data_IF_898068141278
#
_entry.id   IF_898068141278
#
_cell.length_a   1.000
_cell.length_b   1.000
_cell.length_c   1.000
_cell.angle_alpha   90.00
_cell.angle_beta   90.00
_cell.angle_gamma   90.00
#
_symmetry.space_group_name_H-M   'P 1'
#
loop_
_entity.id
_entity.type
_entity.pdbx_description
1 polymer ?
#
# COMPACT_ATOMS: atom_id res chain seq x y z
N UNK A 1 -35.28 10.78 3.66
CA UNK A 1 -33.33 11.30 4.38
C UNK A 1 -32.17 10.60 4.36
N UNK A 2 -31.60 10.48 3.46
CA UNK A 2 -30.36 10.19 3.17
C UNK A 2 -29.33 10.95 3.96
N UNK A 3 -28.48 10.37 5.33
CA UNK A 3 -28.01 11.28 6.01
C UNK A 3 -27.07 11.54 5.01
N UNK A 4 -26.27 12.94 4.87
CA UNK A 4 -24.93 13.02 4.33
C UNK A 4 -24.01 12.78 5.16
N UNK A 5 -23.18 11.55 4.96
CA UNK A 5 -22.14 10.97 5.56
C UNK A 5 -20.75 11.99 4.64
N UNK A 6 -19.77 12.34 5.64
CA UNK A 6 -18.15 12.29 5.65
C UNK A 6 -17.70 11.42 5.11
N UNK A 7 -16.62 11.85 4.39
CA UNK A 7 -15.74 10.31 4.11
C UNK A 7 -14.79 9.66 4.79
N UNK A 8 -14.47 10.56 6.41
CA UNK A 8 -14.24 10.52 7.48
C UNK A 8 -15.43 9.46 8.21
N UNK A 9 -16.12 9.72 8.38
CA UNK A 9 -17.30 8.78 9.04
C UNK A 9 -17.95 7.53 8.33
N UNK A 10 -17.78 7.26 6.87
CA UNK A 10 -18.00 5.99 5.84
C UNK A 10 -16.80 5.17 6.05
N UNK A 11 -15.34 5.82 6.12
CA UNK A 11 -14.13 4.76 5.90
C UNK A 11 -13.97 4.27 7.64
N UNK A 12 -14.92 5.13 8.54
CA UNK A 12 -14.88 5.24 10.04
C UNK A 12 -15.50 3.43 10.07
N UNK A 13 -16.64 3.13 9.51
CA UNK A 13 -17.66 1.99 9.32
C UNK A 13 -16.70 0.64 8.99
N UNK A 14 -15.54 1.18 8.11
CA UNK A 14 -14.72 -0.08 8.13
C UNK A 14 -13.95 -1.11 9.37
N UNK A 15 -13.47 0.06 10.25
CA UNK A 15 -13.26 -0.66 11.60
C UNK A 15 -13.62 -1.59 12.04
N UNK A 16 -14.61 -1.89 12.16
CA UNK A 16 -15.62 -3.13 12.43
C UNK A 16 -15.71 -4.19 11.58
N UNK A 17 -15.06 -4.30 10.22
CA UNK A 17 -15.00 -5.49 9.70
C UNK A 17 -13.71 -6.51 9.94
N UNK A 18 -13.87 -7.71 10.63
CA UNK A 18 -12.99 -8.52 11.00
C UNK A 18 -11.96 -9.20 10.32
N UNK A 19 -12.53 -9.74 9.00
CA UNK A 19 -12.06 -10.29 8.04
C UNK A 19 -11.31 -9.44 6.50
N UNK A 20 -9.96 -9.68 6.44
CA UNK A 20 -9.14 -9.33 5.79
C UNK A 20 -9.40 -9.11 4.62
N UNK A 21 -10.37 -10.24 4.32
CA UNK A 21 -10.75 -10.16 2.20
C UNK A 21 -12.07 -9.48 2.23
N UNK A 22 -13.03 -9.23 2.80
CA UNK A 22 -13.94 -8.41 3.33
C UNK A 22 -13.75 -7.11 3.23
N UNK A 23 -12.54 -6.65 4.02
CA UNK A 23 -12.33 -5.37 4.04
C UNK A 23 -11.49 -4.85 3.12
N UNK A 24 -10.74 -5.45 2.57
CA UNK A 24 -10.15 -5.07 0.87
C UNK A 24 -11.17 -4.71 0.19
N UNK A 25 -12.22 -5.84 0.05
CA UNK A 25 -13.25 -5.77 -0.76
C UNK A 25 -14.09 -4.03 -0.54
N UNK A 26 -14.36 -4.10 0.56
CA UNK A 26 -15.29 -3.09 1.29
C UNK A 26 -14.45 -1.49 0.95
N UNK A 27 -13.12 -1.57 0.70
CA UNK A 27 -11.99 -0.55 0.23
C UNK A 27 -12.41 -0.54 -1.24
N UNK A 28 -12.68 -1.34 -1.68
CA UNK A 28 -12.81 -1.10 -3.18
C UNK A 28 -14.05 -0.67 -3.60
N UNK A 29 -15.18 -1.27 -2.89
CA UNK A 29 -16.25 -1.12 -2.74
C UNK A 29 -17.35 0.51 -2.52
N UNK A 30 -16.39 0.99 -1.53
CA UNK A 30 -16.47 2.38 -0.82
C UNK A 30 -16.23 3.38 -1.71
N UNK A 31 -14.95 2.88 -2.45
CA UNK A 31 -14.19 4.05 -3.17
C UNK A 31 -14.91 4.07 -4.72
N UNK A 32 -15.47 3.02 -5.26
CA UNK A 32 -16.18 3.50 -6.35
C UNK A 32 -17.43 3.91 -5.79
N UNK A 33 -18.09 4.05 -4.66
CA UNK A 33 -19.36 5.03 -4.04
C UNK A 33 -19.35 6.22 -3.85
N UNK A 34 -17.79 6.77 -3.79
CA UNK A 34 -17.35 7.50 -3.53
C UNK A 34 -16.86 8.48 -4.91
N UNK A 35 -16.25 7.85 -5.97
CA UNK A 35 -15.90 8.77 -6.72
C UNK A 35 -16.60 8.15 -8.07
N UNK A 36 -16.42 8.43 -9.25
CA UNK A 36 -17.19 8.18 -10.43
C UNK A 36 -16.47 7.53 -11.67
N UNK A 37 -15.86 6.18 -10.79
CA UNK A 37 -14.83 5.08 -11.21
C UNK A 37 -16.04 4.12 -11.51
N UNK A 38 -15.58 3.03 -12.81
CA UNK A 38 -16.58 2.11 -12.89
C UNK A 38 -15.81 0.54 -12.69
N UNK A 39 -14.65 0.79 -12.04
CA UNK A 39 -13.37 0.08 -11.83
C UNK A 39 -12.44 0.72 -10.56
N UNK A 40 -12.01 -0.45 -9.76
CA UNK A 40 -11.33 -0.10 -8.93
C UNK A 40 -10.05 -1.41 -8.27
N UNK A 41 -9.02 -0.87 -8.42
CA UNK A 41 -7.83 -2.22 -8.61
C UNK A 41 -6.83 -1.64 -7.65
N UNK A 42 -6.43 -2.45 -6.07
CA UNK A 42 -5.75 -2.41 -4.99
C UNK A 42 -4.34 -2.48 -5.55
N UNK A 43 -3.05 -2.15 -4.97
CA UNK A 43 -1.98 -2.65 -5.19
C UNK A 43 -1.25 -2.23 -4.02
N UNK A 44 -0.51 -3.04 -3.62
CA UNK A 44 1.07 -3.21 -2.32
C UNK A 44 1.98 -2.50 -3.09
N UNK A 45 2.36 -1.28 -2.41
CA UNK A 45 3.65 -0.83 -3.21
C UNK A 45 4.71 -0.93 -2.12
N UNK A 46 6.00 -1.57 -2.58
CA UNK A 46 7.27 -1.62 -2.05
C UNK A 46 7.92 -0.02 -2.35
N UNK A 47 8.73 0.95 -1.34
CA UNK A 47 8.89 1.76 -1.67
C UNK A 47 10.65 2.03 -2.19
N UNK A 48 11.27 0.50 -1.89
CA UNK A 48 12.48 -0.09 -1.72
C UNK A 48 12.75 -0.58 -2.86
N UNK A 49 12.13 -1.88 -3.39
CA UNK A 49 11.63 -2.28 -4.39
C UNK A 49 11.28 -1.61 -5.79
N UNK A 50 10.65 -0.43 -5.64
CA UNK A 50 9.50 -0.21 -6.53
C UNK A 50 8.77 -0.55 -7.17
N UNK A 51 8.07 -1.83 -6.58
CA UNK A 51 7.04 -2.49 -7.16
C UNK A 51 5.64 -2.09 -6.81
N UNK A 52 4.77 -1.86 -7.83
CA UNK A 52 3.19 -2.02 -7.48
C UNK A 52 3.11 -3.94 -7.35
N UNK A 53 2.56 -4.38 -6.63
CA UNK A 53 1.89 -5.37 -6.78
C UNK A 53 0.30 -5.80 -6.57
N UNK A 54 -0.49 -6.37 -7.33
CA UNK A 54 -2.07 -6.14 -7.88
C UNK A 54 -2.27 -7.00 -6.06
N UNK A 55 -3.26 -6.32 -5.37
CA UNK A 55 -3.95 -7.84 -5.05
C UNK A 55 -5.63 -7.92 -5.27
N UNK A 56 -5.92 -7.28 -5.26
CA UNK A 56 -7.44 -7.47 -6.25
C UNK A 56 -8.02 -6.55 -6.91
N UNK A 57 -8.69 -6.51 -7.66
CA UNK A 57 -9.86 -5.70 -8.70
C UNK A 57 -11.08 -6.02 -8.27
N UNK A 58 -11.85 -4.85 -8.48
CA UNK A 58 -13.75 -4.72 -8.33
C UNK A 58 -13.86 -3.96 -9.77
N UNK A 59 -14.78 -4.44 -10.23
CA UNK A 59 -15.73 -4.15 -11.80
C UNK A 59 -17.15 -4.36 -11.29
N UNK A 60 -18.01 -4.18 -12.53
CA UNK A 60 -19.27 -4.68 -12.93
C UNK A 60 -19.19 -6.64 -12.89
N UNK A 61 -18.18 -6.98 -13.53
CA UNK A 61 -17.72 -8.11 -13.89
C UNK A 61 -17.44 -9.15 -12.50
N UNK A 62 -17.60 -8.27 -10.96
CA UNK A 62 -17.16 -8.75 -9.68
C UNK A 62 -15.63 -8.54 -9.48
N UNK A 63 -15.50 -9.18 -8.20
CA UNK A 63 -14.12 -9.26 -7.83
C UNK A 63 -13.13 -10.19 -8.30
N UNK A 64 -12.06 -9.70 -8.12
CA UNK A 64 -10.81 -10.51 -8.77
C UNK A 64 -9.75 -10.53 -7.67
N UNK A 65 -8.78 -11.74 -7.84
CA UNK A 65 -7.61 -11.03 -7.76
C UNK A 65 -6.55 -10.90 -8.86
N UNK A 66 -5.59 -9.65 -8.51
CA UNK A 66 -4.49 -9.35 -9.45
C UNK A 66 -3.29 -9.41 -9.07
N UNK A 67 -2.79 -10.45 -8.59
CA UNK A 67 -1.52 -11.03 -7.96
C UNK A 67 -0.56 -11.32 -8.86
N UNK A 68 -0.62 -11.81 -10.13
CA UNK A 68 -0.08 -11.84 -11.43
C UNK A 68 0.51 -10.26 -12.01
N UNK A 69 -0.21 -9.57 -11.26
CA UNK A 69 0.17 -8.15 -11.78
C UNK A 69 1.48 -7.32 -10.69
N UNK A 70 2.42 -7.08 -11.63
CA UNK A 70 3.91 -6.49 -11.13
C UNK A 70 4.48 -5.53 -11.80
N UNK A 71 4.43 -4.38 -11.29
CA UNK A 71 4.64 -3.00 -12.37
C UNK A 71 5.77 -2.61 -11.51
N UNK A 72 7.16 -2.16 -12.04
CA UNK A 72 7.79 -1.35 -11.55
C UNK A 72 7.22 0.34 -11.83
N UNK A 73 6.98 0.82 -10.59
CA UNK A 73 6.18 2.40 -10.05
C UNK A 73 7.24 3.10 -11.18
N UNK A 74 8.56 3.19 -11.30
CA UNK A 74 9.53 4.36 -11.82
C UNK A 74 8.71 4.55 -13.58
N UNK A 75 8.65 3.12 -13.95
CA UNK A 75 8.08 2.80 -15.42
C UNK A 75 7.15 4.37 -15.67
N UNK A 76 6.59 4.39 -14.70
CA UNK A 76 4.90 5.44 -14.80
C UNK A 76 5.36 6.50 -14.12
N UNK A 77 5.47 7.61 -15.17
CA UNK A 77 5.36 9.23 -14.45
C UNK A 77 4.56 9.80 -12.99
N UNK A 78 3.16 9.36 -13.78
CA UNK A 78 1.84 9.22 -12.87
C UNK A 78 2.03 8.83 -11.43
N UNK A 79 2.66 7.19 -11.21
CA UNK A 79 3.14 6.92 -10.09
C UNK A 79 4.20 7.49 -9.67
N UNK A 80 4.78 7.86 -10.29
CA UNK A 80 6.08 8.62 -8.96
C UNK A 80 5.22 9.76 -8.70
N UNK A 81 5.16 10.75 -9.81
CA UNK A 81 4.31 11.94 -9.06
C UNK A 81 3.17 11.84 -7.71
N UNK A 82 2.81 10.63 -7.69
CA UNK A 82 1.51 9.71 -6.62
C UNK A 82 2.56 9.58 -5.76
N UNK A 83 3.81 9.13 -5.93
CA UNK A 83 4.43 8.59 -4.83
C UNK A 83 4.76 9.41 -4.20
N UNK A 84 5.61 10.68 -5.12
CA UNK A 84 6.81 12.02 -4.62
C UNK A 84 5.78 12.73 -3.70
N UNK A 85 4.42 13.58 -4.34
CA UNK A 85 3.47 14.01 -3.59
C UNK A 85 2.55 13.41 -2.46
N UNK A 86 2.82 12.60 -2.54
CA UNK A 86 1.53 11.74 -1.34
C UNK A 86 -0.02 12.53 -1.76
N UNK A 87 -0.03 12.37 -3.17
CA UNK A 87 -1.26 13.05 -3.74
C UNK A 87 -1.80 12.05 -4.88
N UNK A 88 -3.14 11.77 -5.07
CA UNK A 88 -4.06 11.55 -5.90
C UNK A 88 -3.68 12.29 -6.95
N UNK A 89 -3.26 11.45 -8.30
CA UNK A 89 -2.89 12.18 -9.38
C UNK A 89 -4.10 11.59 -10.87
N UNK A 90 -4.77 12.27 -11.47
CA UNK A 90 -5.39 11.58 -13.22
C UNK A 90 -4.71 12.36 -14.06
N UNK A 91 -4.57 11.39 -15.26
CA UNK A 91 -4.69 11.79 -16.49
C UNK A 91 -5.43 11.33 -17.85
N UNK A 92 -5.55 11.81 -18.88
CA UNK A 92 -6.33 11.40 -19.59
C UNK A 92 -5.73 11.44 -21.17
N UNK A 93 -6.67 10.87 -21.92
CA UNK A 93 -5.84 11.26 -23.75
C UNK A 93 -4.81 10.86 -23.69
N UNK A 94 -3.96 12.23 -24.36
CA UNK A 94 -2.52 12.23 -24.71
C UNK A 94 -1.68 12.17 -23.45
N UNK A 95 -2.48 13.17 -22.24
CA UNK A 95 -1.49 12.48 -20.98
C UNK A 95 -1.47 11.33 -20.56
N UNK A 96 -2.08 10.79 -20.91
CA UNK A 96 -2.12 9.01 -20.62
C UNK A 96 -0.99 8.49 -21.34
N UNK A 97 -0.84 8.69 -22.49
CA UNK A 97 0.49 8.00 -23.41
C UNK A 97 1.60 8.70 -23.05
N UNK A 98 1.94 10.09 -22.59
CA UNK A 98 2.85 10.47 -21.86
C UNK A 98 3.50 10.12 -20.56
N UNK A 99 2.22 9.67 -19.82
CA UNK A 99 2.87 9.46 -18.34
C UNK A 99 2.66 8.05 -18.51
N UNK A 100 2.53 6.97 -19.11
CA UNK A 100 2.54 5.56 -19.23
C UNK A 100 3.55 5.06 -20.18
N UNK A 101 4.38 4.25 -19.46
CA UNK A 101 5.07 3.40 -20.84
C UNK A 101 4.58 2.74 -22.11
N UNK A 102 5.12 2.58 -23.68
CA UNK A 102 4.06 1.48 -24.25
C UNK A 102 3.68 0.32 -23.97
N UNK A 103 4.17 -0.11 -23.02
CA UNK A 103 4.01 -1.36 -22.57
C UNK A 103 2.31 -1.39 -22.30
N UNK A 104 1.96 -0.14 -21.93
CA UNK A 104 0.26 -0.31 -21.73
C UNK A 104 -0.58 -0.23 -22.66
N UNK A 105 -0.29 0.48 -23.79
CA UNK A 105 -0.43 0.60 -24.87
C UNK A 105 -1.28 -0.44 -25.73
N UNK A 106 -1.28 -1.20 -24.93
CA UNK A 106 -2.05 -2.92 -25.74
C UNK A 106 -3.21 -3.79 -25.15
N UNK A 107 -3.59 -2.78 -24.61
CA UNK A 107 -5.11 -3.33 -23.92
C UNK A 107 -5.88 -2.32 -24.33
N UNK A 108 -7.07 -2.23 -24.93
CA UNK A 108 -8.22 -1.42 -24.89
C UNK A 108 -8.65 -0.30 -24.37
N UNK A 109 -9.23 0.73 -25.17
CA UNK A 109 -10.14 1.31 -24.52
C UNK A 109 -9.92 2.89 -23.84
N UNK A 110 -9.21 2.30 -22.97
CA UNK A 110 -9.01 3.39 -21.60
C UNK A 110 -8.33 4.22 -21.61
N UNK A 111 -8.60 5.40 -21.98
CA UNK A 111 -7.56 6.56 -22.03
C UNK A 111 -7.31 7.33 -20.58
N UNK A 112 -7.86 6.79 -19.71
CA UNK A 112 -7.47 7.42 -18.43
C UNK A 112 -7.14 6.99 -17.14
N UNK A 113 -6.80 7.59 -16.27
CA UNK A 113 -6.13 6.74 -14.68
C UNK A 113 -6.55 7.56 -13.88
N UNK A 114 -7.00 7.29 -13.16
CA UNK A 114 -7.00 7.82 -11.89
C UNK A 114 -6.09 7.09 -10.96
N UNK A 115 -4.77 7.35 -10.02
CA UNK A 115 -4.43 6.75 -8.73
C UNK A 115 -4.56 7.74 -7.63
N UNK A 116 -4.79 7.07 -6.51
CA UNK A 116 -4.88 7.35 -4.88
C UNK A 116 -3.82 6.83 -4.32
N UNK A 117 -3.44 7.61 -3.80
CA UNK A 117 -1.92 6.79 -2.89
C UNK A 117 -2.82 6.76 -1.12
N UNK A 118 -2.51 5.44 -0.94
CA UNK A 118 -2.77 4.75 0.66
C UNK A 118 -1.30 4.83 0.96
N UNK A 119 -1.94 6.08 2.13
CA UNK A 119 -0.40 6.35 2.98
C UNK A 119 -0.77 5.80 4.40
N UNK A 120 0.34 5.85 5.09
CA UNK A 120 0.71 5.64 6.69
C UNK A 120 1.42 6.46 7.26
N UNK A 121 1.13 7.25 7.52
CA UNK A 121 2.10 8.64 8.04
C UNK A 121 2.63 8.88 7.17
N UNK A 122 4.05 8.98 6.70
CA UNK A 122 4.96 9.80 5.67
C UNK A 122 4.90 8.72 4.17
N UNK A 123 4.79 7.42 4.74
CA UNK A 123 5.09 6.71 3.67
C UNK A 123 3.59 6.04 2.87
N UNK A 124 3.76 6.00 1.49
CA UNK A 124 2.82 5.15 0.71
C UNK A 124 3.06 3.81 0.63
N UNK A 125 1.99 3.23 1.05
CA UNK A 125 2.38 1.86 1.69
C UNK A 125 1.55 0.99 0.10
N UNK A 126 0.50 1.78 -0.30
CA UNK A 126 -0.37 1.25 -1.63
C UNK A 126 -0.79 1.64 -2.38
N UNK A 127 -2.01 1.69 -3.63
CA UNK A 127 -1.91 2.36 -4.25
C UNK A 127 -3.52 1.79 -4.82
N UNK A 128 -4.65 2.69 -4.92
CA UNK A 128 -5.57 2.90 -5.80
C UNK A 128 -5.87 2.90 -7.16
N UNK A 129 -6.03 2.27 -7.68
CA UNK A 129 -6.31 2.77 -9.60
C UNK A 129 -7.71 2.25 -10.04
N UNK A 130 -7.89 3.46 -10.95
CA UNK A 130 -8.96 3.34 -11.97
C UNK A 130 -8.71 3.60 -13.11
N UNK A 131 -9.77 3.00 -14.05
CA UNK A 131 -9.02 3.09 -15.54
C UNK A 131 -10.57 3.06 -16.54
N UNK A 132 -11.79 2.84 -15.87
CA UNK A 132 -12.92 3.10 -16.52
C UNK A 132 -14.13 3.89 -15.22
N UNK A 133 -14.59 4.95 -15.87
CA UNK A 133 -15.08 6.13 -15.85
C UNK A 133 -16.78 6.75 -15.71
N UNK A 134 -17.47 6.71 -14.83
CA UNK A 134 -18.73 7.30 -15.43
C UNK A 134 -19.01 8.09 -17.02
N UNK A 135 -20.16 7.90 -17.84
CA UNK A 135 -19.48 9.05 -18.79
C UNK A 135 -20.46 10.22 -18.19
N UNK A 136 -19.38 11.19 -18.45
CA UNK A 136 -19.40 12.64 -18.44
C UNK A 136 -18.73 12.92 -16.88
N UNK A 137 -17.74 11.99 -16.52
CA UNK A 137 -16.85 12.27 -14.98
C UNK A 137 -16.52 13.00 -15.29
N UNK A 138 -16.36 14.36 -14.54
CA UNK A 138 -15.37 15.29 -14.16
C UNK A 138 -14.60 15.22 -13.01
N UNK A 139 -12.80 15.13 -13.55
CA UNK A 139 -11.85 14.85 -12.50
C UNK A 139 -11.17 16.29 -12.09
N UNK A 140 -11.59 17.11 -11.43
CA UNK A 140 -11.32 18.00 -10.48
C UNK A 140 -10.57 18.29 -9.27
N UNK A 141 -9.12 18.89 -9.10
CA UNK A 141 -8.99 19.11 -7.62
C UNK A 141 -9.52 18.64 -6.30
N UNK A 142 -10.84 19.07 -6.45
CA UNK A 142 -11.77 18.49 -5.13
C UNK A 142 -11.80 17.15 -4.66
N UNK A 143 -11.75 16.52 -6.27
CA UNK A 143 -12.43 15.02 -5.72
C UNK A 143 -10.62 14.54 -6.35
N UNK A 144 -9.58 14.87 -6.48
CA UNK A 144 -8.49 14.78 -6.20
C UNK A 144 -7.65 15.03 -4.92
N UNK A 145 -8.29 16.10 -4.17
CA UNK A 145 -8.12 15.76 -2.80
C UNK A 145 -8.74 15.13 -1.66
N UNK A 146 -10.13 14.74 -2.21
CA UNK A 146 -11.26 13.69 -1.76
C UNK A 146 -10.70 12.64 -1.82
N UNK A 147 -10.12 11.87 -2.90
CA UNK A 147 -9.17 10.85 -3.37
C UNK A 147 -8.27 10.45 -2.63
N UNK A 148 -7.24 12.01 -2.33
CA UNK A 148 -5.95 11.49 -1.26
C UNK A 148 -6.68 11.45 0.30
N UNK A 149 -7.84 12.31 0.18
CA UNK A 149 -8.02 12.02 1.78
C UNK A 149 -8.56 10.62 2.34
N UNK A 150 -8.84 10.10 1.52
CA UNK A 150 -9.55 8.73 1.24
C UNK A 150 -8.65 7.74 1.30
N UNK A 151 -7.43 7.92 0.97
CA UNK A 151 -6.23 6.83 0.62
C UNK A 151 -5.31 7.06 1.86
N UNK A 152 -5.55 8.07 2.63
CA UNK A 152 -5.14 7.94 3.98
C UNK A 152 -5.76 7.89 5.34
N UNK A 153 -6.87 7.69 4.69
CA UNK A 153 -7.87 7.19 5.99
C UNK A 153 -7.79 5.60 5.99
N UNK A 154 -7.76 5.53 4.63
CA UNK A 154 -7.80 3.78 4.90
C UNK A 154 -6.33 3.15 5.05
N UNK A 155 -4.98 3.80 4.62
CA UNK A 155 -3.71 3.64 5.38
C UNK A 155 -3.49 3.28 6.73
N UNK A 156 -4.67 3.93 7.35
CA UNK A 156 -4.39 3.56 8.54
C UNK A 156 -5.14 2.44 9.06
N UNK A 157 -6.75 2.71 8.34
CA UNK A 157 -7.65 0.66 8.50
C UNK A 157 -6.65 -0.12 8.17
N UNK A 158 -5.93 -0.40 7.13
CA UNK A 158 -4.78 -1.43 6.65
C UNK A 158 -3.91 -1.39 7.66
N UNK A 159 -3.14 -0.81 8.11
CA UNK A 159 -2.30 -1.07 9.23
C UNK A 159 -2.52 -1.28 10.71
N UNK A 160 -3.47 -0.52 11.03
CA UNK A 160 -4.55 -1.15 12.35
C UNK A 160 -4.62 -2.70 12.17
N UNK A 161 -5.17 -2.58 11.36
CA UNK A 161 -5.69 -4.30 10.99
C UNK A 161 -4.37 -5.24 10.80
N UNK A 162 -3.70 -4.74 10.21
CA UNK A 162 -1.92 -5.37 9.76
C UNK A 162 -1.19 -5.21 11.29
N UNK A 163 -1.87 -4.26 12.23
CA UNK A 163 -0.95 -4.61 13.09
C UNK A 163 -1.48 -5.85 13.99
N UNK A 164 -2.69 -6.31 13.74
CA UNK A 164 -3.56 -7.36 14.45
C UNK A 164 -3.60 -8.92 13.68
N UNK A 165 -3.35 -8.85 12.25
CA UNK A 165 -2.90 -10.20 11.75
C UNK A 165 -1.43 -10.06 11.19
N UNK A 166 -0.77 -9.38 11.13
CA UNK A 166 0.43 -9.08 11.43
C UNK A 166 1.42 -9.25 12.88
N UNK A 167 0.09 -10.42 13.53
CA UNK A 167 0.80 -10.54 14.82
C UNK A 167 2.17 -11.67 13.77
N UNK A 168 3.59 -10.95 13.68
CA UNK A 168 4.39 -11.45 13.51
C UNK A 168 4.85 -12.78 13.88
N UNK A 169 5.52 -13.65 13.38
CA UNK A 169 6.49 -14.52 13.40
C UNK A 169 7.47 -13.89 14.27
N UNK A 170 7.61 -12.97 14.56
CA UNK A 170 8.79 -12.09 15.14
C UNK A 170 8.27 -11.70 16.27
N UNK A 171 8.59 -11.46 17.35
CA UNK A 171 7.93 -10.89 19.14
C UNK A 171 8.95 -9.25 18.34
N UNK A 172 8.23 -8.66 19.49
CA UNK A 172 8.35 -6.78 19.28
C UNK A 172 9.65 -6.49 19.70
N UNK A 173 10.08 -7.88 20.35
CA UNK A 173 11.58 -7.21 20.61
C UNK A 173 13.11 -8.05 19.04
N UNK A 174 12.63 -9.27 18.72
CA UNK A 174 12.95 -9.35 17.31
C UNK A 174 12.75 -8.40 16.32
N UNK A 175 11.50 -8.01 16.25
CA UNK A 175 11.27 -6.65 15.36
C UNK A 175 11.80 -5.74 15.06
N UNK A 176 12.15 -5.07 16.50
CA UNK A 176 13.19 -3.91 17.00
C UNK A 176 14.70 -4.52 16.37
N UNK A 177 15.18 -5.35 16.96
CA UNK A 177 17.00 -5.72 16.73
C UNK A 177 16.68 -5.74 15.24
N UNK A 178 15.59 -6.65 14.56
CA UNK A 178 16.02 -6.83 12.53
C UNK A 178 15.97 -5.10 12.42
N UNK A 179 14.95 -3.99 12.81
CA UNK A 179 15.12 -3.12 12.49
C UNK A 179 16.19 -1.80 11.97
N UNK A 180 16.84 -2.18 13.89
CA UNK A 180 18.32 -1.63 13.95
C UNK A 180 19.34 -2.08 13.11
N UNK A 181 19.16 -3.01 13.00
CA UNK A 181 20.31 -4.17 11.96
C UNK A 181 19.91 -3.50 10.51
N UNK A 182 18.71 -3.61 10.11
CA UNK A 182 18.93 -2.68 8.80
C UNK A 182 19.42 -1.40 8.71
N UNK A 183 18.96 0.06 9.74
CA UNK A 183 20.11 1.08 10.07
C UNK A 183 21.30 1.28 9.84
N UNK A 184 22.13 -0.44 10.25
CA UNK A 184 23.18 -0.61 10.24
C UNK A 184 23.66 -0.25 11.29
N UNK A 185 22.84 -0.45 12.52
CA UNK A 185 23.76 -0.97 13.84
C UNK A 185 24.61 -2.03 14.25
N UNK A 186 25.66 -2.11 15.17
CA UNK A 186 26.25 -3.11 15.59
C UNK A 186 25.34 -3.59 16.67
N UNK A 187 25.86 -4.58 17.25
CA UNK A 187 25.39 -5.44 18.28
C UNK A 187 25.23 -4.51 19.27
N UNK A 188 26.98 -4.02 19.65
CA UNK A 188 26.87 -3.21 20.86
C UNK A 188 25.98 -2.01 20.93
N UNK A 189 26.01 -1.36 20.12
CA UNK A 189 25.26 -0.45 19.44
C UNK A 189 23.49 -0.54 19.97
N UNK A 190 23.40 -1.58 19.94
CA UNK A 190 21.67 -1.87 20.36
C UNK A 190 21.86 -2.10 21.62
N UNK A 191 22.55 -3.11 22.29
CA UNK A 191 22.64 -3.87 23.49
C UNK A 191 22.96 -2.41 24.27
N UNK A 192 23.75 -1.02 24.30
CA UNK A 192 23.35 -0.09 24.62
C UNK A 192 22.20 0.59 24.86
N UNK A 193 21.69 0.88 23.41
CA UNK A 193 20.23 1.59 23.19
C UNK A 193 19.32 0.98 23.85
N UNK A 194 18.86 -0.14 24.02
CA UNK A 194 18.69 -1.24 24.13
C UNK A 194 18.40 -1.43 25.92
N UNK A 195 19.33 -0.95 26.68
CA UNK A 195 19.33 -1.20 27.96
C UNK A 195 19.40 -2.45 28.13
N UNK A 196 20.10 -3.18 27.22
CA UNK A 196 20.02 -5.34 27.06
C UNK A 196 21.66 -5.89 27.00
N UNK A 197 21.89 -6.75 27.35
CA UNK A 197 23.16 -7.15 27.05
C UNK A 197 23.05 -7.59 25.60
N UNK A 198 24.93 -7.21 25.09
CA UNK A 198 25.15 -7.75 23.23
C UNK A 198 24.65 -9.74 23.56
N UNK A 199 24.62 -10.30 24.41
CA UNK A 199 23.94 -11.75 24.50
C UNK A 199 22.45 -11.71 24.04
N UNK A 200 21.68 -10.84 24.78
CA UNK A 200 20.48 -10.64 24.58
C UNK A 200 19.80 -10.29 23.48
N UNK A 201 21.00 -9.28 22.65
CA UNK A 201 20.47 -8.87 21.38
C UNK A 201 21.12 -10.19 19.71
N UNK A 202 22.02 -10.83 20.51
CA UNK A 202 22.52 -12.18 19.91
C UNK A 202 21.71 -13.27 19.32
N UNK A 203 20.62 -13.30 20.70
CA UNK A 203 19.67 -14.08 21.06
C UNK A 203 18.29 -13.91 19.98
N UNK A 204 17.61 -12.52 20.27
CA UNK A 204 16.78 -11.97 19.64
C UNK A 204 16.85 -12.30 18.05
N UNK A 205 18.32 -11.59 17.43
CA UNK A 205 18.74 -11.82 15.85
C UNK A 205 19.15 -13.21 15.63
N UNK A 206 19.24 -14.34 16.55
CA UNK A 206 19.42 -15.58 15.90
C UNK A 206 17.63 -16.03 15.89
N UNK A 207 17.00 -15.61 17.14
CA UNK A 207 15.02 -15.94 16.53
C UNK A 207 14.82 -15.50 15.90
N UNK A 208 15.28 -14.06 15.28
CA UNK A 208 14.25 -13.42 14.15
C UNK A 208 14.89 -14.11 12.49
N UNK A 209 15.84 -14.21 12.44
CA UNK A 209 16.81 -15.19 10.89
C UNK A 209 15.75 -16.76 10.95
N UNK A 210 15.76 -17.29 12.41
CA UNK A 210 15.10 -18.66 12.24
C UNK A 210 13.53 -18.49 11.90
N UNK A 211 12.81 -17.42 12.67
CA UNK A 211 11.56 -17.28 12.10
C UNK A 211 11.33 -16.93 10.92
N UNK A 212 11.71 -16.47 10.13
CA UNK A 212 11.93 -16.01 8.51
C UNK A 212 12.65 -16.56 8.03
N UNK A 213 12.77 -18.02 8.35
CA UNK A 213 13.28 -19.05 7.30
C UNK A 213 14.89 -18.44 6.84
N UNK A 214 15.21 -17.37 7.06
CA UNK A 214 16.33 -16.95 6.42
C UNK A 214 17.76 -17.28 6.86
N UNK A 215 18.66 -17.14 6.06
CA UNK A 215 20.44 -17.92 5.80
C UNK A 215 21.36 -17.31 7.08
N UNK A 216 20.98 -15.77 7.05
CA UNK A 216 21.65 -15.41 7.48
C UNK A 216 21.15 -13.81 8.20
N UNK A 217 21.43 -12.98 9.00
CA UNK A 217 21.08 -11.81 9.37
C UNK A 217 20.42 -10.41 8.26
N UNK A 218 21.56 -10.36 7.08
CA UNK A 218 21.04 -9.90 6.15
C UNK A 218 20.41 -10.31 4.98
N UNK A 219 19.78 -11.33 5.03
CA UNK A 219 19.38 -12.03 4.00
C UNK A 219 17.62 -12.19 5.23
N UNK A 220 17.40 -12.23 6.49
CA UNK A 220 16.63 -11.97 7.06
C UNK A 220 16.28 -10.51 6.78
N UNK A 221 16.95 -9.72 7.03
CA UNK A 221 16.24 -8.20 6.67
C UNK A 221 15.45 -7.90 5.30
N UNK A 222 16.35 -8.50 4.49
CA UNK A 222 15.67 -8.83 3.13
C UNK A 222 14.69 -9.24 3.16
N UNK A 223 14.19 -9.94 3.29
CA UNK A 223 13.20 -10.98 3.99
C UNK A 223 11.88 -9.97 4.32
N UNK A 224 12.00 -9.69 5.21
CA UNK A 224 11.35 -8.55 6.28
C UNK A 224 11.41 -7.33 5.38
N UNK A 225 11.94 -6.85 4.65
CA UNK A 225 11.76 -6.24 3.49
C UNK A 225 10.93 -6.31 2.38
N UNK A 226 11.22 -7.49 1.78
CA UNK A 226 10.01 -8.22 0.86
C UNK A 226 9.09 -8.19 1.45
N UNK A 227 8.60 -9.06 2.62
CA UNK A 227 7.11 -9.11 3.41
C UNK A 227 6.75 -7.38 3.52
N UNK A 228 7.21 -6.46 3.97
CA UNK A 228 7.06 -4.78 4.15
C UNK A 228 6.89 -5.01 5.29
N UNK A 229 7.42 -6.04 6.35
CA UNK A 229 7.27 -5.71 8.16
C UNK A 229 8.54 -4.54 8.10
N UNK A 230 9.91 -4.36 8.07
CA UNK A 230 10.55 -3.36 7.99
C UNK A 230 10.68 -2.35 6.96
N UNK A 231 11.03 -0.89 6.53
CA UNK A 231 11.01 -0.02 6.57
C UNK A 231 12.22 0.94 6.58
#
# INVERSE_FOLDING_TARGET
MTAIYTIEELVRKLDAITNHEEKLYKILELYMELFPVQDASLYRYSPIGYFAEGIISLSSKGLSHIREKRDDARSYNILQGVIRERKAKYCSGIEFFKQTSSNYAHSSNDHALLVSPICYGSVVIGLISSKQFHIGATIDEDLLTSATLYGKLVGRVIEDFQGAENSSSLSKRELEVMQRIAWGQSTKEMADSMNISELTVKQYVKSAIQKTGANNRSHAVGELYRQGIIS
#
